data_IF_169707787080
#
_entry.id   IF_169707787080
#
_cell.length_a   1.000
_cell.length_b   1.000
_cell.length_c   1.000
_cell.angle_alpha   90.00
_cell.angle_beta   90.00
_cell.angle_gamma   90.00
#
_symmetry.space_group_name_H-M   'P 1'
#
loop_
_entity.id
_entity.type
_entity.pdbx_description
1 polymer ?
#
# COMPACT_ATOMS: atom_id res chain seq x y z
N UNK A 1 -19.65 -19.94 35.55
CA UNK A 1 -19.97 -19.54 33.93
C UNK A 1 -18.22 -19.34 33.69
N UNK A 2 -18.37 -19.95 32.53
CA UNK A 2 -17.01 -19.71 31.53
C UNK A 2 -17.14 -18.61 31.03
N UNK A 3 -16.29 -17.77 31.34
CA UNK A 3 -15.74 -16.23 31.06
C UNK A 3 -15.83 -16.44 29.60
N UNK A 4 -16.64 -16.49 28.61
CA UNK A 4 -16.23 -16.50 26.95
C UNK A 4 -15.34 -15.49 26.49
N UNK A 5 -14.25 -15.87 26.33
CA UNK A 5 -13.38 -14.90 25.82
C UNK A 5 -13.32 -14.54 24.36
N UNK A 6 -14.07 -12.86 24.01
CA UNK A 6 -14.53 -12.93 22.58
C UNK A 6 -13.48 -13.19 21.65
N UNK A 7 -13.93 -14.03 20.18
CA UNK A 7 -13.04 -14.11 19.19
C UNK A 7 -12.95 -12.91 18.69
N UNK A 8 -12.28 -12.37 18.06
CA UNK A 8 -11.99 -11.42 17.16
C UNK A 8 -11.05 -11.63 15.75
N UNK A 9 -11.43 -11.31 14.49
CA UNK A 9 -11.18 -11.32 13.43
C UNK A 9 -10.10 -10.73 12.33
N UNK A 10 -9.19 -10.01 12.49
CA UNK A 10 -8.58 -8.94 11.86
C UNK A 10 -7.85 -9.97 10.27
N UNK A 11 -8.31 -9.05 9.19
CA UNK A 11 -8.28 -9.82 7.51
C UNK A 11 -7.69 -8.37 6.70
N UNK A 12 -6.19 -8.65 6.47
CA UNK A 12 -5.48 -7.70 5.45
C UNK A 12 -5.48 -8.50 4.18
N UNK A 13 -5.86 -7.85 3.19
CA UNK A 13 -5.97 -8.16 2.15
C UNK A 13 -5.62 -7.46 0.76
N UNK A 14 -4.14 -7.75 0.82
CA UNK A 14 -3.32 -6.88 0.25
C UNK A 14 -3.42 -7.35 -1.44
N UNK A 15 -2.82 -6.75 -2.63
CA UNK A 15 -2.84 -7.37 -3.76
C UNK A 15 -2.74 -8.81 -4.63
N UNK A 16 -1.49 -9.30 -3.69
CA UNK A 16 -1.31 -10.48 -3.74
C UNK A 16 -1.07 -11.52 -3.03
N UNK A 17 -1.09 -11.29 -1.34
CA UNK A 17 -1.42 -12.04 -0.11
C UNK A 17 -2.13 -11.59 0.47
N UNK A 18 -2.89 -12.38 1.33
CA UNK A 18 -3.87 -12.20 2.11
C UNK A 18 -3.97 -12.56 3.46
N UNK A 19 -3.60 -11.91 4.67
CA UNK A 19 -3.65 -11.99 5.89
C UNK A 19 -4.43 -12.24 6.80
N UNK A 20 -4.93 -13.43 7.56
CA UNK A 20 -5.75 -13.16 8.72
C UNK A 20 -4.97 -13.65 10.02
N UNK A 21 -5.26 -13.06 10.40
CA UNK A 21 -4.93 -13.22 12.37
C UNK A 21 -6.12 -13.45 12.92
N UNK A 22 -6.33 -14.45 14.18
CA UNK A 22 -7.38 -14.36 14.84
C UNK A 22 -7.26 -14.74 16.51
N UNK A 23 -7.91 -13.53 17.56
CA UNK A 23 -7.32 -13.74 18.60
C UNK A 23 -8.55 -13.78 19.34
N UNK A 24 -8.54 -14.72 20.51
CA UNK A 24 -9.31 -14.73 22.26
C UNK A 24 -8.74 -13.84 23.39
N UNK A 25 -8.90 -12.64 23.47
CA UNK A 25 -8.46 -11.90 24.17
C UNK A 25 -7.13 -11.06 23.69
N UNK A 26 -6.04 -11.78 24.66
CA UNK A 26 -4.55 -11.53 23.67
C UNK A 26 -3.86 -12.74 23.31
N UNK A 27 -4.35 -13.63 22.91
CA UNK A 27 -4.08 -15.27 22.79
C UNK A 27 -4.52 -15.09 21.51
N UNK A 28 -3.45 -15.52 20.70
CA UNK A 28 -3.02 -15.37 19.08
C UNK A 28 -3.70 -17.38 18.85
N UNK A 29 -5.15 -17.08 18.19
CA UNK A 29 -5.49 -18.17 17.95
C UNK A 29 -5.40 -19.24 16.58
N UNK A 30 -5.44 -17.51 15.66
CA UNK A 30 -4.73 -18.56 14.03
C UNK A 30 -4.36 -17.11 13.14
N UNK A 31 -3.31 -17.73 12.66
CA UNK A 31 -2.47 -17.42 11.67
C UNK A 31 -1.81 -17.60 10.47
N UNK A 32 -2.56 -17.04 9.63
CA UNK A 32 -2.74 -17.60 8.42
C UNK A 32 -2.50 -16.20 6.98
N UNK A 33 -1.37 -17.38 6.03
CA UNK A 33 -1.14 -16.05 5.16
C UNK A 33 -1.67 -17.03 3.81
N UNK A 34 -2.20 -16.29 2.71
CA UNK A 34 -2.46 -17.03 1.42
C UNK A 34 -2.47 -15.84 0.31
N UNK A 35 -2.40 -16.45 -0.82
CA UNK A 35 -2.52 -15.69 -2.23
C UNK A 35 -4.19 -15.07 -2.44
N UNK A 36 -3.98 -13.47 -2.89
CA UNK A 36 -5.15 -12.93 -2.51
C UNK A 36 -5.78 -13.63 -4.07
N UNK A 37 -5.74 -14.49 -4.55
CA UNK A 37 -6.13 -14.86 -5.73
C UNK A 37 -7.90 -15.15 -5.59
N UNK A 38 -8.61 -14.60 -6.09
CA UNK A 38 -10.35 -14.78 -6.24
C UNK A 38 -11.06 -13.51 -5.54
N UNK A 39 -10.27 -12.74 -4.46
CA UNK A 39 -10.57 -11.36 -4.49
C UNK A 39 -11.17 -10.65 -5.76
N UNK A 40 -12.23 -10.37 -5.11
CA UNK A 40 -13.09 -9.51 -6.29
C UNK A 40 -14.17 -8.27 -5.44
N UNK A 41 -12.84 -6.86 -5.17
CA UNK A 41 -13.86 -6.11 -4.37
C UNK A 41 -15.17 -5.56 -5.33
N UNK A 42 -14.81 -5.52 -6.41
CA UNK A 42 -16.00 -5.08 -7.06
C UNK A 42 -17.50 -5.55 -7.41
N UNK A 43 -17.47 -7.21 -6.78
CA UNK A 43 -18.21 -8.23 -6.42
C UNK A 43 -18.18 -8.20 -5.23
N UNK A 44 -19.40 -7.57 -4.51
CA UNK A 44 -19.51 -7.64 -3.02
C UNK A 44 -19.71 -9.33 -2.30
N UNK A 45 -20.30 -9.72 -3.22
CA UNK A 45 -20.82 -10.77 -2.81
C UNK A 45 -19.72 -12.03 -2.83
N UNK A 46 -19.30 -12.05 -4.04
CA UNK A 46 -18.07 -13.03 -4.20
C UNK A 46 -16.93 -12.50 -3.15
N UNK A 47 -16.75 -10.71 -3.10
CA UNK A 47 -15.97 -10.81 -1.94
C UNK A 47 -16.58 -11.35 -0.72
N UNK A 48 -17.16 -11.21 -0.07
CA UNK A 48 -18.11 -11.84 0.94
C UNK A 48 -18.04 -13.43 1.16
N UNK A 49 -18.51 -14.18 0.07
CA UNK A 49 -18.19 -15.53 0.20
C UNK A 49 -16.55 -15.99 0.12
N UNK A 50 -15.79 -15.08 -0.35
CA UNK A 50 -14.55 -15.41 -0.42
C UNK A 50 -13.47 -15.06 0.92
N UNK A 51 -13.67 -14.18 1.36
CA UNK A 51 -13.30 -14.08 2.80
C UNK A 51 -13.97 -14.86 3.95
N UNK A 52 -15.49 -15.40 3.83
CA UNK A 52 -15.96 -16.43 4.33
C UNK A 52 -15.28 -17.84 4.22
N UNK A 53 -15.49 -18.00 3.36
CA UNK A 53 -14.07 -19.58 3.02
C UNK A 53 -13.37 -19.11 3.85
N UNK A 54 -12.52 -17.87 3.24
CA UNK A 54 -11.09 -17.74 3.93
C UNK A 54 -10.97 -17.80 5.94
N UNK A 55 -12.27 -17.82 6.27
CA UNK A 55 -12.35 -17.79 8.08
C UNK A 55 -12.71 -19.40 8.41
N UNK A 56 -13.09 -19.97 7.35
CA UNK A 56 -13.98 -20.93 7.73
C UNK A 56 -12.75 -22.18 7.69
N UNK A 57 -11.48 -22.02 6.44
CA UNK A 57 -10.78 -22.82 6.12
C UNK A 57 -9.47 -22.32 7.36
N UNK A 58 -9.79 -21.21 8.46
CA UNK A 58 -8.24 -20.77 9.60
C UNK A 58 -8.73 -21.11 10.82
N UNK A 59 -10.55 -21.64 10.77
CA UNK A 59 -10.81 -22.17 12.36
C UNK A 59 -11.92 -22.96 12.36
N UNK A 60 -11.28 -23.84 13.27
CA UNK A 60 -12.28 -24.56 13.97
C UNK A 60 -13.64 -24.65 13.48
N UNK A 61 -14.10 -25.72 13.55
CA UNK A 61 -16.02 -25.37 12.99
C UNK A 61 -16.68 -25.34 14.18
N UNK A 62 -17.35 -24.62 13.73
CA UNK A 62 -18.36 -24.15 14.91
C UNK A 62 -18.11 -22.72 15.88
N UNK A 63 -16.68 -21.89 15.31
CA UNK A 63 -15.87 -21.37 16.24
C UNK A 63 -16.81 -19.74 15.35
N UNK A 64 -17.56 -18.95 16.03
CA UNK A 64 -18.12 -17.59 15.59
C UNK A 64 -17.43 -16.43 16.32
N UNK A 65 -17.02 -15.61 15.10
CA UNK A 65 -16.25 -14.25 15.54
C UNK A 65 -17.36 -13.80 16.62
N UNK A 66 -16.99 -12.96 17.54
CA UNK A 66 -17.34 -11.93 17.95
C UNK A 66 -17.16 -10.53 17.25
N UNK A 67 -16.27 -10.47 16.58
CA UNK A 67 -16.49 -9.02 15.76
C UNK A 67 -15.36 -9.38 14.38
N UNK A 68 -15.46 -8.98 13.34
CA UNK A 68 -14.19 -8.82 12.26
C UNK A 68 -14.00 -7.68 11.69
N UNK A 69 -12.64 -7.57 11.04
CA UNK A 69 -12.41 -6.12 10.20
C UNK A 69 -11.72 -6.52 9.54
N UNK A 70 -11.88 -6.20 7.93
CA UNK A 70 -10.88 -6.40 6.81
C UNK A 70 -10.55 -5.09 6.31
N UNK A 71 -9.31 -5.04 5.77
CA UNK A 71 -8.63 -3.93 5.22
C UNK A 71 -8.02 -4.59 3.54
N UNK A 72 -9.28 -4.42 2.82
CA UNK A 72 -9.30 -4.95 1.23
C UNK A 72 -8.52 -3.63 0.45
N UNK A 73 -7.42 -4.58 -0.49
CA UNK A 73 -6.71 -3.90 -1.82
C UNK A 73 -8.01 -3.66 -2.71
N UNK A 74 -7.71 -2.20 -3.13
CA UNK A 74 -9.26 -2.13 -4.08
C UNK A 74 -10.11 -1.49 -3.88
N UNK A 75 -10.60 -1.90 -2.15
CA UNK A 75 -11.54 -0.77 -2.00
C UNK A 75 -11.45 0.63 -1.69
N UNK A 76 -11.42 1.22 -2.21
CA UNK A 76 -11.53 2.71 -2.63
C UNK A 76 -12.30 3.55 -2.41
N UNK A 77 -13.80 3.24 -2.11
CA UNK A 77 -14.93 4.08 -1.53
C UNK A 77 -15.66 3.78 -0.18
N UNK A 78 -15.86 4.41 0.32
CA UNK A 78 -16.82 4.31 1.51
C UNK A 78 -18.17 3.44 0.89
N UNK A 79 -18.95 3.43 0.13
CA UNK A 79 -20.04 2.89 -0.47
C UNK A 79 -19.32 1.58 -0.88
N UNK A 80 -18.16 1.20 -1.18
CA UNK A 80 -17.90 -0.27 -1.79
C UNK A 80 -17.52 -1.02 -0.54
N UNK A 81 -16.70 -0.47 0.60
CA UNK A 81 -16.50 -0.94 1.87
C UNK A 81 -17.89 -1.21 2.41
N UNK A 82 -18.90 -0.31 2.38
CA UNK A 82 -20.30 -0.68 3.00
C UNK A 82 -20.60 -1.80 2.57
N UNK A 83 -20.85 -2.09 1.28
CA UNK A 83 -21.52 -3.29 0.40
C UNK A 83 -20.10 -4.61 0.84
N UNK A 84 -19.97 -4.51 0.96
CA UNK A 84 -19.05 -5.73 1.16
C UNK A 84 -19.10 -6.16 2.38
N UNK A 85 -19.36 -4.95 3.36
CA UNK A 85 -20.00 -5.24 4.81
C UNK A 85 -20.94 -5.68 4.97
N UNK A 86 -22.03 -5.04 4.34
CA UNK A 86 -23.12 -5.71 4.09
C UNK A 86 -22.95 -7.28 3.83
N UNK A 87 -22.58 -7.64 2.99
CA UNK A 87 -22.60 -8.78 2.35
C UNK A 87 -22.04 -9.95 3.71
N UNK A 88 -21.01 -9.52 3.71
CA UNK A 88 -20.33 -10.36 4.83
C UNK A 88 -20.92 -10.82 6.43
N UNK A 89 -22.34 -9.54 6.41
CA UNK A 89 -23.16 -10.18 7.52
C UNK A 89 -23.80 -11.25 7.65
N UNK A 90 -24.28 -11.48 6.23
CA UNK A 90 -25.06 -12.62 5.58
C UNK A 90 -24.14 -13.85 6.27
N UNK A 91 -23.12 -13.86 5.98
CA UNK A 91 -22.25 -14.86 6.34
C UNK A 91 -21.83 -15.05 8.17
N UNK A 92 -22.03 -13.73 8.66
CA UNK A 92 -21.55 -13.60 10.57
C UNK A 92 -22.16 -12.76 11.04
N UNK A 93 -22.72 -13.50 11.88
CA UNK A 93 -23.41 -13.09 12.88
C UNK A 93 -23.14 -12.15 14.05
N UNK A 94 -22.61 -11.21 13.45
CA UNK A 94 -21.38 -10.44 14.36
C UNK A 94 -20.78 -9.03 13.83
N UNK A 95 -20.51 -8.17 14.79
CA UNK A 95 -20.20 -6.48 14.09
C UNK A 95 -19.25 -6.93 12.89
N UNK A 96 -19.21 -5.90 11.87
CA UNK A 96 -18.10 -6.20 10.95
C UNK A 96 -17.97 -4.69 10.36
N UNK A 97 -16.20 -4.49 9.96
CA UNK A 97 -15.65 -3.27 9.24
C UNK A 97 -15.16 -3.54 8.33
N UNK A 98 -15.29 -2.99 6.91
CA UNK A 98 -14.55 -3.33 5.83
C UNK A 98 -13.76 -1.46 5.54
N UNK A 99 -12.69 -1.52 4.94
CA UNK A 99 -11.72 -0.09 4.78
C UNK A 99 -10.86 -1.17 3.82
N UNK A 100 -9.83 0.29 3.22
CA UNK A 100 -9.03 -0.09 2.34
C UNK A 100 -7.45 -0.57 3.25
N UNK A 101 -7.21 -1.16 1.94
CA UNK A 101 -5.88 -1.63 3.22
C UNK A 101 -5.08 -0.89 3.59
N UNK A 102 -4.36 0.12 3.31
CA UNK A 102 -4.15 1.44 3.69
C UNK A 102 -4.76 1.86 5.15
N UNK A 103 -5.92 1.67 4.92
CA UNK A 103 -6.47 2.32 6.12
C UNK A 103 -6.22 1.67 7.58
N UNK A 104 -5.40 0.34 7.24
CA UNK A 104 -4.94 -0.56 8.29
C UNK A 104 -4.00 0.08 9.29
N UNK A 105 -2.68 1.07 8.63
CA UNK A 105 -1.62 1.17 9.03
C UNK A 105 -1.36 2.10 10.42
N UNK A 106 -2.32 3.10 10.47
CA UNK A 106 -2.15 3.85 11.49
C UNK A 106 -2.89 2.67 12.76
N UNK A 107 -3.46 2.28 12.68
CA UNK A 107 -4.02 1.24 14.07
C UNK A 107 -3.52 -0.07 13.95
N UNK A 108 -2.49 -0.31 13.28
CA UNK A 108 -1.78 -1.37 13.19
C UNK A 108 -0.39 -0.46 14.20
N UNK A 109 0.14 0.60 13.91
CA UNK A 109 0.74 1.57 14.67
C UNK A 109 0.30 1.71 16.26
N UNK A 110 -1.01 0.85 16.68
CA UNK A 110 -1.74 1.46 17.94
C UNK A 110 -1.88 3.31 18.02
N UNK A 111 -1.81 3.36 16.81
CA UNK A 111 -3.00 5.19 17.00
C UNK A 111 -4.15 4.93 16.75
N UNK A 112 -4.67 5.96 17.20
CA UNK A 112 -5.84 6.51 16.80
C UNK A 112 -6.51 7.35 15.82
N UNK A 113 -5.39 8.54 15.29
CA UNK A 113 -5.15 9.06 14.66
C UNK A 113 -3.70 8.83 13.40
N UNK A 114 -3.62 9.54 12.36
CA UNK A 114 -2.42 10.02 12.04
C UNK A 114 -2.59 9.49 10.31
N UNK A 115 -1.67 9.92 9.66
CA UNK A 115 -1.52 8.88 7.78
C UNK A 115 -0.97 8.08 7.98
N UNK A 116 -1.69 6.98 6.88
CA UNK A 116 -1.15 5.83 6.60
C UNK A 116 -0.40 5.65 5.01
N UNK A 117 1.41 5.51 4.83
CA UNK A 117 1.69 5.94 3.53
C UNK A 117 2.07 4.88 3.34
N UNK A 118 1.38 4.36 1.81
CA UNK A 118 2.65 2.95 1.36
C UNK A 118 2.73 2.94 -0.04
N UNK A 119 4.34 3.43 -0.05
CA UNK A 119 4.98 3.07 -1.10
C UNK A 119 5.49 1.60 -1.34
N UNK A 120 4.84 0.95 -2.30
CA UNK A 120 5.18 -0.13 -2.46
C UNK A 120 5.30 -0.19 -4.40
N UNK A 121 4.40 -1.60 -4.66
CA UNK A 121 4.47 -1.44 -6.28
C UNK A 121 3.54 -0.11 -7.37
N UNK A 122 2.90 0.34 -6.16
CA UNK A 122 2.55 1.81 -6.50
C UNK A 122 2.44 2.78 -5.30
N UNK A 123 1.86 4.03 -5.08
CA UNK A 123 1.85 5.17 -3.61
C UNK A 123 0.20 5.33 -3.07
N UNK A 124 0.20 5.37 -2.32
CA UNK A 124 -1.08 5.90 -1.72
C UNK A 124 -0.78 6.63 -0.20
N UNK A 125 -1.80 7.41 0.10
CA UNK A 125 -1.50 8.05 1.41
C UNK A 125 -3.05 7.74 1.80
N UNK A 126 -3.45 7.88 3.22
CA UNK A 126 -4.75 8.10 4.00
C UNK A 126 -4.75 8.38 4.83
N UNK A 127 -5.68 9.05 5.43
CA UNK A 127 -6.06 9.38 6.70
C UNK A 127 -7.69 9.68 7.59
N UNK A 128 -7.91 9.98 8.20
CA UNK A 128 -8.89 10.34 8.70
C UNK A 128 -9.48 11.71 9.33
N UNK A 129 -10.39 12.30 8.51
CA UNK A 129 -11.03 13.64 9.18
C UNK A 129 -11.73 13.48 11.24
N UNK A 130 -11.46 14.53 11.60
CA UNK A 130 -12.04 14.67 12.82
C UNK A 130 -13.45 13.68 12.91
N UNK A 131 -14.40 13.84 12.41
CA UNK A 131 -15.68 12.85 11.98
C UNK A 131 -15.48 11.79 11.58
N UNK A 132 -14.37 11.19 11.31
CA UNK A 132 -13.97 10.25 11.06
C UNK A 132 -14.31 9.67 9.50
N UNK A 133 -14.35 10.49 8.75
CA UNK A 133 -15.03 10.48 7.43
C UNK A 133 -13.02 9.90 6.63
N UNK A 134 -13.12 8.34 6.43
CA UNK A 134 -11.61 8.94 5.23
C UNK A 134 -11.63 9.22 3.99
N UNK A 135 -10.27 9.82 4.03
CA UNK A 135 -9.33 10.51 2.91
C UNK A 135 -8.50 10.06 2.37
N UNK A 136 -8.31 9.76 1.34
CA UNK A 136 -7.68 9.02 -0.15
C UNK A 136 -7.07 9.96 -0.39
N UNK A 137 -5.78 9.60 -1.00
CA UNK A 137 -4.80 10.21 -1.89
C UNK A 137 -3.66 10.14 -2.35
N UNK A 138 -3.58 9.61 -4.14
CA UNK A 138 -2.51 8.91 -4.53
C UNK A 138 -3.47 7.60 -5.00
N UNK A 139 -2.84 6.38 -5.37
CA UNK A 139 -3.39 5.17 -6.07
C UNK A 139 -3.90 5.29 -6.88
N UNK A 140 -3.66 6.56 -8.21
CA UNK A 140 -4.20 6.06 -9.36
C UNK A 140 -3.43 5.27 -10.49
N UNK A 141 -3.18 4.39 -10.07
CA UNK A 141 -2.01 3.41 -10.68
C UNK A 141 -0.60 3.83 -11.58
N UNK A 142 -0.07 3.19 -12.14
CA UNK A 142 1.32 3.65 -12.09
C UNK A 142 0.96 3.41 -13.68
N UNK A 143 0.39 4.20 -14.74
CA UNK A 143 0.13 5.15 -15.98
C UNK A 143 0.05 6.67 -15.42
N UNK A 144 -1.02 7.03 -14.60
CA UNK A 144 -1.66 8.19 -14.77
C UNK A 144 -0.67 8.66 -13.18
N UNK A 145 -0.65 7.99 -12.24
CA UNK A 145 0.19 8.01 -10.64
C UNK A 145 1.29 7.38 -10.08
N UNK A 146 0.97 6.75 -8.98
CA UNK A 146 2.03 6.04 -8.35
C UNK A 146 3.28 6.58 -8.37
N UNK A 147 3.69 7.92 -8.36
CA UNK A 147 4.75 8.38 -8.47
C UNK A 147 5.13 7.90 -6.50
N UNK A 148 6.45 7.74 -6.67
CA UNK A 148 7.62 7.18 -5.30
C UNK A 148 7.28 5.88 -5.76
N UNK A 149 6.33 4.96 -5.78
CA UNK A 149 5.78 3.67 -6.05
C UNK A 149 7.07 2.84 -7.11
N UNK A 150 7.67 1.68 -7.00
CA UNK A 150 8.06 1.12 -7.71
C UNK A 150 7.94 1.42 -9.82
N UNK A 151 6.51 1.06 -9.76
CA UNK A 151 6.21 1.29 -11.48
C UNK A 151 6.07 2.43 -11.58
N UNK A 152 5.97 3.51 -10.73
CA UNK A 152 5.85 5.20 -10.95
C UNK A 152 7.72 5.46 -11.22
N UNK A 153 8.56 4.93 -10.08
CA UNK A 153 10.22 5.34 -10.22
C UNK A 153 10.47 4.87 -11.93
N UNK A 154 10.46 3.53 -12.16
CA UNK A 154 10.90 3.09 -13.23
C UNK A 154 10.30 3.92 -14.58
N UNK A 155 8.82 4.21 -14.60
CA UNK A 155 8.11 5.12 -15.39
C UNK A 155 9.10 6.38 -15.65
N UNK A 156 9.35 6.66 -14.45
CA UNK A 156 10.05 8.81 -14.30
C UNK A 156 11.66 7.96 -14.68
N UNK A 157 11.94 7.30 -14.28
CA UNK A 157 13.52 6.80 -15.25
C UNK A 157 13.48 6.93 -16.50
N UNK A 158 12.74 6.23 -17.03
CA UNK A 158 12.45 5.96 -18.64
C UNK A 158 11.89 7.28 -19.09
N UNK A 159 11.83 7.94 -18.36
CA UNK A 159 11.53 9.83 -19.04
C UNK A 159 12.80 10.41 -18.70
N UNK A 160 12.85 10.29 -17.76
CA UNK A 160 14.80 11.39 -18.06
C UNK A 160 15.76 10.96 -18.66
N UNK A 161 15.66 9.56 -18.89
CA UNK A 161 16.82 8.89 -19.99
C UNK A 161 16.06 9.38 -21.30
N UNK A 162 14.86 9.35 -21.38
CA UNK A 162 15.00 9.63 -23.20
C UNK A 162 14.89 11.28 -22.85
N UNK A 163 14.79 12.07 -22.07
CA UNK A 163 15.05 14.01 -22.15
C UNK A 163 16.90 13.92 -22.13
N UNK A 164 17.47 13.19 -21.97
CA UNK A 164 18.83 13.39 -21.36
C UNK A 164 19.36 12.75 -22.97
N UNK A 165 18.85 11.55 -23.77
CA UNK A 165 18.80 11.16 -25.22
C UNK A 165 18.57 12.47 -26.29
N UNK A 166 17.40 13.16 -25.88
CA UNK A 166 17.00 13.86 -26.97
C UNK A 166 17.80 15.12 -27.27
N UNK A 167 18.68 15.20 -25.62
CA UNK A 167 19.67 16.50 -25.42
C UNK A 167 20.51 15.78 -26.51
N UNK A 168 20.93 14.75 -26.71
CA UNK A 168 22.39 13.92 -27.31
C UNK A 168 23.24 13.67 -25.85
N UNK A 169 22.99 13.58 -25.11
CA UNK A 169 23.76 13.47 -23.92
C UNK A 169 23.79 11.52 -24.04
N UNK A 170 25.66 11.56 -23.62
CA UNK A 170 26.14 10.02 -23.77
C UNK A 170 25.30 8.98 -22.54
N UNK A 171 24.85 7.81 -22.89
CA UNK A 171 23.93 6.85 -22.19
C UNK A 171 24.83 6.91 -20.64
N UNK A 172 24.43 6.87 -19.75
CA UNK A 172 24.59 7.23 -18.43
C UNK A 172 24.10 5.41 -17.61
N UNK A 173 24.67 5.75 -16.57
CA UNK A 173 24.50 4.18 -15.89
C UNK A 173 23.37 3.72 -15.52
N UNK A 174 21.75 4.74 -15.42
CA UNK A 174 20.58 4.46 -16.05
C UNK A 174 19.59 4.50 -16.82
N UNK A 175 20.54 4.76 -17.69
CA UNK A 175 20.25 4.35 -18.94
C UNK A 175 20.43 2.38 -19.91
N UNK A 176 21.82 2.68 -19.45
CA UNK A 176 22.56 1.30 -19.79
C UNK A 176 21.66 0.01 -18.83
N UNK A 177 21.44 0.51 -17.68
CA UNK A 177 20.38 -0.14 -16.77
C UNK A 177 19.42 -0.35 -17.09
N UNK A 178 18.57 0.43 -17.53
CA UNK A 178 17.01 -0.15 -18.03
C UNK A 178 17.13 -0.54 -19.62
N UNK A 179 18.15 0.01 -20.36
CA UNK A 179 18.31 -1.07 -21.78
C UNK A 179 18.15 -2.62 -21.62
N UNK A 180 19.49 -2.63 -20.64
CA UNK A 180 19.74 -4.31 -20.31
C UNK A 180 18.42 -4.55 -19.63
N UNK A 181 17.85 -3.96 -18.20
CA UNK A 181 16.51 -4.84 -17.77
C UNK A 181 15.44 -5.01 -18.41
N UNK A 182 15.27 -3.74 -19.50
CA UNK A 182 13.98 -4.29 -20.60
C UNK A 182 14.44 -5.35 -21.82
N UNK A 183 15.65 -5.85 -22.18
CA UNK A 183 16.58 -6.38 -23.12
C UNK A 183 16.24 -5.52 -24.76
N UNK A 184 16.46 -4.47 -24.47
CA UNK A 184 16.48 -3.73 -25.83
C UNK A 184 17.38 -3.50 -26.43
N UNK A 185 17.57 -2.64 -27.48
CA UNK A 185 19.09 -2.36 -28.19
C UNK A 185 19.48 -0.91 -27.57
N UNK A 186 18.33 -0.11 -27.45
CA UNK A 186 18.76 1.29 -27.36
C UNK A 186 18.24 2.13 -26.77
N UNK A 187 18.09 3.63 -26.54
CA UNK A 187 17.11 4.27 -25.21
C UNK A 187 15.86 4.30 -26.42
N UNK A 188 15.75 4.69 -27.64
CA UNK A 188 14.61 4.89 -28.50
C UNK A 188 13.65 3.28 -28.53
N UNK A 189 13.90 2.13 -28.18
CA UNK A 189 13.29 1.20 -27.91
C UNK A 189 12.73 1.08 -26.67
N UNK A 190 12.50 1.61 -25.59
CA UNK A 190 12.61 1.55 -23.84
C UNK A 190 10.96 2.11 -24.36
N UNK A 191 10.56 2.77 -24.99
CA UNK A 191 9.48 3.21 -25.48
C UNK A 191 8.27 2.27 -25.52
N UNK A 192 8.55 1.69 -26.98
CA UNK A 192 8.05 0.18 -27.39
C UNK A 192 7.87 -1.14 -26.37
N UNK A 193 8.78 -1.35 -25.68
CA UNK A 193 8.70 -2.12 -24.04
C UNK A 193 7.99 -1.83 -23.26
N UNK A 194 8.03 -0.41 -22.77
CA UNK A 194 7.35 -0.28 -21.40
C UNK A 194 5.70 -0.19 -22.01
N UNK A 195 5.31 -0.26 -23.15
CA UNK A 195 3.76 0.05 -23.96
C UNK A 195 3.34 -1.09 -23.84
N UNK A 196 4.69 -2.34 -24.25
CA UNK A 196 4.24 -3.69 -24.65
C UNK A 196 3.61 -4.52 -22.90
N UNK A 197 3.59 -4.03 -21.67
CA UNK A 197 3.65 -4.22 -20.36
C UNK A 197 1.73 -4.85 -20.76
N UNK A 198 1.53 -5.52 -19.86
CA UNK A 198 -0.11 -6.63 -19.73
C UNK A 198 0.00 -5.60 -18.68
N UNK A 199 0.78 -5.36 -17.86
CA UNK A 199 0.51 -5.04 -16.22
C UNK A 199 1.51 -3.99 -15.87
N UNK A 200 1.43 -2.60 -16.45
CA UNK A 200 2.16 -1.45 -16.10
C UNK A 200 2.83 -2.03 -14.51
N UNK A 201 2.13 -1.86 -13.74
CA UNK A 201 2.17 -1.53 -12.26
C UNK A 201 3.40 -3.25 -12.16
N UNK A 202 2.69 -4.08 -12.23
CA UNK A 202 3.94 -5.28 -11.88
C UNK A 202 4.72 -5.55 -13.06
N UNK A 203 4.98 -5.21 -14.32
CA UNK A 203 5.88 -5.26 -15.42
C UNK A 203 6.82 -4.27 -15.69
N UNK A 204 6.22 -3.22 -14.95
CA UNK A 204 7.94 -2.15 -14.93
C UNK A 204 8.37 -2.27 -13.30
N UNK A 205 7.22 -1.81 -12.69
CA UNK A 205 7.74 -2.37 -11.12
C UNK A 205 8.75 -3.07 -11.02
N UNK A 206 9.05 -4.60 -11.34
CA UNK A 206 10.14 -5.41 -11.00
C UNK A 206 11.51 -4.70 -11.37
N UNK A 207 11.21 -3.89 -12.50
CA UNK A 207 12.66 -2.99 -12.93
C UNK A 207 13.19 -1.84 -11.87
N UNK A 208 12.25 -1.44 -10.77
CA UNK A 208 12.61 -0.56 -9.80
C UNK A 208 14.40 -0.60 -9.24
N UNK A 209 15.06 -1.50 -8.87
CA UNK A 209 15.73 -2.20 -8.25
C UNK A 209 17.08 -1.37 -9.30
N UNK A 210 16.91 -1.23 -10.62
CA UNK A 210 17.72 -0.73 -11.79
C UNK A 210 17.98 0.86 -11.24
N UNK A 211 17.12 1.33 -10.80
CA UNK A 211 16.83 2.84 -10.45
C UNK A 211 18.11 3.19 -9.31
N UNK A 212 17.64 2.35 -8.21
CA UNK A 212 18.64 2.48 -7.18
C UNK A 212 20.16 2.09 -7.34
N UNK A 213 20.67 1.11 -7.88
CA UNK A 213 21.64 0.39 -8.35
C UNK A 213 22.62 1.52 -9.49
N UNK A 214 21.89 1.96 -10.13
CA UNK A 214 22.55 3.21 -11.14
C UNK A 214 22.62 4.45 -10.38
N UNK A 215 21.88 4.87 -9.10
CA UNK A 215 21.92 6.16 -7.96
C UNK A 215 23.61 5.50 -7.20
N UNK A 216 23.61 4.48 -7.27
CA UNK A 216 24.69 3.91 -6.29
C UNK A 216 26.12 4.04 -7.19
N UNK A 217 25.76 3.60 -8.31
CA UNK A 217 26.74 3.63 -9.43
C UNK A 217 27.12 4.68 -10.20
N UNK A 218 26.49 6.34 -9.47
CA UNK A 218 26.67 7.58 -9.35
C UNK A 218 26.04 8.40 -10.52
N UNK A 219 24.93 7.72 -11.02
CA UNK A 219 24.32 8.75 -12.15
C UNK A 219 23.29 9.64 -11.37
N UNK A 220 23.23 11.14 -12.05
CA UNK A 220 22.78 11.86 -11.66
C UNK A 220 21.65 11.51 -12.23
N UNK A 221 20.90 11.16 -13.40
CA UNK A 221 19.31 10.76 -13.65
C UNK A 221 18.58 10.23 -12.36
N UNK A 222 19.07 9.10 -12.43
CA UNK A 222 18.74 8.28 -11.18
C UNK A 222 18.57 8.96 -9.62
N UNK A 223 19.73 9.76 -9.13
CA UNK A 223 19.35 10.33 -8.00
C UNK A 223 18.26 11.11 -8.31
N UNK A 224 18.22 12.37 -9.43
CA UNK A 224 16.92 13.15 -9.77
C UNK A 224 15.60 12.30 -9.10
N UNK A 225 15.82 11.35 -10.14
CA UNK A 225 14.51 10.33 -10.21
C UNK A 225 13.80 9.92 -8.73
N UNK A 226 15.42 9.40 -8.01
CA UNK A 226 14.65 9.00 -6.56
C UNK A 226 14.17 10.49 -5.42
N UNK A 227 15.05 11.69 -5.63
CA UNK A 227 14.86 12.61 -5.06
C UNK A 227 13.20 13.08 -5.22
N UNK A 228 12.86 13.04 -6.76
CA UNK A 228 11.41 13.03 -7.05
C UNK A 228 10.50 12.69 -6.53
N UNK A 229 10.73 10.83 -6.38
CA UNK A 229 9.79 9.98 -5.56
C UNK A 229 9.59 10.42 -4.55
N UNK A 230 10.65 10.99 -3.87
CA UNK A 230 10.68 11.44 -2.31
C UNK A 230 9.80 12.69 -1.93
N UNK A 231 9.90 13.12 -2.99
CA UNK A 231 9.14 14.89 -3.12
C UNK A 231 7.89 14.59 -3.31
N UNK A 232 7.60 13.51 -4.40
CA UNK A 232 5.66 12.79 -4.90
C UNK A 232 5.15 12.36 -3.55
N UNK A 233 5.74 11.29 -2.43
CA UNK A 233 5.78 10.68 -1.66
C UNK A 233 5.01 12.00 -0.53
N UNK A 234 6.13 12.70 0.07
CA UNK A 234 5.85 14.04 0.98
C UNK A 234 4.67 14.81 0.15
N UNK A 235 3.99 15.13 -0.99
CA UNK A 235 3.13 15.88 -1.19
C UNK A 235 2.15 14.95 -1.06
N UNK A 236 1.97 13.85 -1.40
CA UNK A 236 0.53 13.28 -0.82
C UNK A 236 -0.06 12.93 0.71
N UNK A 237 1.11 13.27 1.31
CA UNK A 237 0.85 13.59 3.17
C UNK A 237 0.41 15.41 3.19
N UNK A 238 1.64 16.09 2.53
CA UNK A 238 0.77 17.47 2.24
C UNK A 238 -0.30 17.75 1.47
N UNK A 239 -1.08 17.14 0.92
CA UNK A 239 -2.46 16.83 0.24
C UNK A 239 -3.41 16.62 1.28
N UNK A 240 -3.33 15.69 2.31
CA UNK A 240 -4.24 15.33 3.51
C UNK A 240 -4.01 16.28 4.43
N UNK A 241 -3.19 17.05 4.39
CA UNK A 241 -3.15 18.34 5.86
C UNK A 241 -3.80 19.16 5.05
N UNK A 242 -4.21 19.68 3.49
CA UNK A 242 -4.65 20.46 3.19
C UNK A 242 -5.84 20.12 3.39
N UNK A 243 -6.64 19.03 3.39
CA UNK A 243 -7.61 18.65 3.55
C UNK A 243 -8.23 18.21 4.66
N UNK A 244 -7.86 18.81 5.70
CA UNK A 244 -7.86 19.07 7.22
C UNK A 244 -7.58 17.33 8.13
N UNK A 245 -6.92 16.34 7.07
CA UNK A 245 -6.75 15.29 8.25
C UNK A 245 -5.45 15.58 9.11
N UNK A 246 -5.44 14.78 10.40
CA UNK A 246 -4.13 15.21 11.31
C UNK A 246 -3.04 14.44 10.56
N UNK A 247 -1.76 15.18 10.64
CA UNK A 247 -0.70 14.50 9.95
C UNK A 247 0.57 14.62 11.10
N UNK A 248 0.03 14.26 12.28
CA UNK A 248 1.63 14.17 13.27
C UNK A 248 2.07 13.23 13.27
N UNK A 249 1.51 12.10 12.99
CA UNK A 249 2.17 10.78 13.07
C UNK A 249 2.06 10.35 11.77
N UNK A 250 2.92 9.91 10.84
CA UNK A 250 2.93 9.61 9.66
C UNK A 250 3.32 7.97 9.49
N UNK A 251 2.47 6.79 9.08
CA UNK A 251 3.30 5.39 9.48
C UNK A 251 3.42 5.12 8.07
N UNK A 252 4.46 4.33 8.27
CA UNK A 252 5.02 4.54 6.38
C UNK A 252 5.07 2.85 6.46
N UNK A 253 4.19 1.93 5.11
CA UNK A 253 4.42 0.70 4.69
C UNK A 253 4.76 0.44 3.26
N UNK A 254 5.38 -0.50 3.06
CA UNK A 254 6.09 -0.94 1.33
C UNK A 254 6.88 -1.12 1.21
N UNK A 255 7.50 -2.22 0.37
CA UNK A 255 8.53 -2.35 -0.25
C UNK A 255 9.59 -1.97 -0.26
N UNK A 256 8.88 -0.76 -1.41
CA UNK A 256 9.68 0.26 -2.23
C UNK A 256 10.39 1.04 -1.14
N UNK A 257 9.96 1.77 -0.41
CA UNK A 257 10.49 2.43 0.42
C UNK A 257 10.99 2.18 1.75
N UNK A 258 10.86 1.45 2.18
CA UNK A 258 11.06 0.54 3.22
C UNK A 258 12.76 -0.43 3.00
N UNK A 259 12.59 -0.51 1.50
CA UNK A 259 13.99 -1.30 1.41
C UNK A 259 14.79 -0.78 0.76
N UNK A 260 14.43 0.86 0.55
CA UNK A 260 15.53 1.97 -0.22
C UNK A 260 15.82 2.83 0.70
N UNK A 261 17.04 3.06 1.77
CA UNK A 261 17.05 4.03 2.44
C UNK A 261 17.23 5.61 1.53
N UNK A 262 18.10 5.71 0.12
CA UNK A 262 17.83 6.76 -1.31
C UNK A 262 16.56 7.61 -0.78
N UNK A 263 15.19 6.72 -0.83
CA UNK A 263 13.92 6.93 -1.36
C UNK A 263 13.56 7.26 -0.07
N UNK A 264 13.46 6.57 1.18
CA UNK A 264 13.42 7.11 2.54
C UNK A 264 14.24 8.60 3.37
N UNK A 265 15.09 8.83 2.55
CA UNK A 265 15.70 9.37 3.21
C UNK A 265 15.31 11.13 2.05
N UNK A 266 14.98 10.90 1.11
CA UNK A 266 14.28 11.58 0.36
C UNK A 266 12.98 12.20 0.74
N UNK A 267 12.10 11.32 0.66
CA UNK A 267 11.00 11.57 1.38
C UNK A 267 11.04 12.24 2.77
N UNK A 268 11.40 12.15 3.92
CA UNK A 268 12.06 12.18 4.98
C UNK A 268 12.31 13.96 5.28
N UNK A 269 13.16 14.13 4.46
CA UNK A 269 13.32 15.30 4.35
C UNK A 269 12.92 16.24 3.58
N UNK A 270 11.87 15.70 2.35
CA UNK A 270 11.17 16.77 1.95
C UNK A 270 9.98 16.75 2.70
N UNK A 271 9.71 15.85 3.28
CA UNK A 271 8.36 15.83 4.43
C UNK A 271 8.41 17.11 5.39
N UNK A 272 9.81 17.18 5.77
CA UNK A 272 10.31 17.83 6.81
C UNK A 272 10.03 19.37 6.26
N UNK A 273 9.83 19.35 4.88
CA UNK A 273 9.72 20.88 4.36
C UNK A 273 8.76 21.39 4.63
N UNK A 274 8.05 20.39 3.96
CA UNK A 274 6.75 20.58 3.40
C UNK A 274 5.48 20.39 4.07
N UNK A 275 5.31 19.23 4.92
CA UNK A 275 4.60 19.50 6.57
C UNK A 275 5.68 19.29 8.13
N UNK A 276 5.93 20.26 8.15
CA UNK A 276 7.10 20.15 9.43
C UNK A 276 6.32 20.03 10.89
N UNK A 277 6.80 19.24 11.71
CA UNK A 277 6.02 18.32 12.84
C UNK A 277 5.81 17.16 12.61
N UNK A 278 5.58 16.74 11.16
CA UNK A 278 5.18 15.53 11.18
C UNK A 278 6.39 14.13 11.44
N UNK A 279 5.98 13.69 11.68
CA UNK A 279 6.84 12.42 12.20
C UNK A 279 6.77 10.99 11.60
N UNK A 280 7.64 10.79 10.96
CA UNK A 280 7.46 9.44 9.88
C UNK A 280 8.11 8.40 10.73
N UNK A 281 7.22 7.64 10.42
CA UNK A 281 7.73 5.66 10.98
C UNK A 281 7.27 5.06 10.23
N UNK A 282 8.15 3.86 10.25
CA UNK A 282 7.80 2.61 9.84
C UNK A 282 7.27 2.19 10.41
N UNK A 283 5.92 0.78 9.66
CA UNK A 283 5.19 0.10 10.19
C UNK A 283 6.27 -0.98 10.78
N UNK A 284 6.11 -1.37 11.81
CA UNK A 284 6.80 -3.12 12.57
C UNK A 284 6.20 -3.86 12.69
N UNK A 285 5.10 -3.63 12.43
CA UNK A 285 4.00 -4.75 12.79
C UNK A 285 3.57 -5.32 11.42
N UNK A 286 3.04 -6.65 11.31
CA UNK A 286 2.24 -6.37 9.95
C UNK A 286 0.75 -6.18 9.79
N UNK A 287 0.10 -4.98 8.46
CA UNK A 287 -0.79 -4.44 8.60
C UNK A 287 -2.27 -5.20 9.28
N UNK A 288 -2.04 -6.60 9.01
CA UNK A 288 -3.15 -7.31 9.83
C UNK A 288 -3.45 -6.61 11.12
N UNK A 289 -2.59 -6.55 11.81
CA UNK A 289 -2.75 -6.06 13.12
C UNK A 289 -3.67 -4.38 13.45
N UNK A 290 -3.32 -4.06 12.19
CA UNK A 290 -4.57 -3.02 12.33
C UNK A 290 -6.18 -3.50 12.02
N UNK A 291 -6.14 -4.20 11.38
CA UNK A 291 -7.63 -5.03 11.43
C UNK A 291 -7.98 -6.02 12.25
N UNK A 292 -7.44 -6.32 13.24
CA UNK A 292 -7.71 -6.77 14.79
C UNK A 292 -8.28 -5.75 15.81
N UNK A 293 -6.92 -4.41 15.79
CA UNK A 293 -7.43 -3.28 16.30
C UNK A 293 -9.08 -2.98 15.86
N UNK A 294 -9.75 -2.78 14.62
CA UNK A 294 -10.37 -2.59 14.09
C UNK A 294 -11.52 -3.23 14.54
N UNK A 295 -11.12 -4.82 14.82
CA UNK A 295 -12.41 -5.05 14.77
C UNK A 295 -12.36 -5.63 16.60
N UNK A 296 -11.64 -5.56 17.22
CA UNK A 296 -11.65 -5.21 18.58
C UNK A 296 -12.59 -3.67 19.08
N UNK A 297 -12.33 -2.37 18.47
CA UNK A 297 -13.41 -1.06 18.91
C UNK A 297 -14.79 -1.75 18.24
N UNK A 298 -14.98 -2.82 17.92
CA UNK A 298 -16.47 -3.29 17.65
C UNK A 298 -17.17 -3.96 18.89
N UNK A 299 -16.48 -4.54 19.66
CA UNK A 299 -16.68 -4.88 20.64
C UNK A 299 -17.13 -4.11 22.32
#
# INVERSE_FOLDING_TARGET
MQDFTPLVIGIDVGGTKTHLRAYAGDGLVADHVRTSSGWRPHDPVTAAGWLAALVAGALPRGVRPAALAVGGHACETPRQCAQIRTALQLHFDAPASVVGDAELLVPAAGLDKGVGLVAGTGSVAVGRLADGTSVQVGGWGAVLGDEGGSAGLVREAARAVWAAHDLGEEPDALALGLIDAFQVPEVPALGAALESAKSPSADWGRHAPVVFAAAEAGSPLARAVIDEGGRSLAALVEQLAARGVPVDDVVIAGSTILAQPGLYDAFTAALADSVPGAQPQPLEVPPVEGAVALARSLL
#
